data_IF_769149709906
#
_entry.id   IF_769149709906
#
_cell.length_a   1.000
_cell.length_b   1.000
_cell.length_c   1.000
_cell.angle_alpha   90.00
_cell.angle_beta   90.00
_cell.angle_gamma   90.00
#
_symmetry.space_group_name_H-M   'P 1'
#
loop_
_entity.id
_entity.type
_entity.pdbx_description
1 polymer ?
#
# COMPACT_ATOMS: atom_id res chain seq x y z
N UNK A 1 16.28 5.10 -7.50
CA UNK A 1 16.94 5.12 -8.20
C UNK A 1 15.99 4.77 -9.38
N UNK A 2 16.68 4.97 -10.88
CA UNK A 2 16.17 4.17 -12.43
C UNK A 2 16.50 3.23 -12.42
N UNK A 3 16.13 2.34 -12.63
CA UNK A 3 16.35 0.97 -13.92
C UNK A 3 15.86 0.86 -14.83
N UNK A 4 16.71 0.43 -15.25
CA UNK A 4 16.18 0.24 -17.05
C UNK A 4 15.94 -1.62 -16.67
N UNK A 5 14.68 -2.11 -17.78
CA UNK A 5 13.77 -3.07 -17.99
C UNK A 5 14.72 -4.61 -17.23
N UNK A 6 16.12 -4.57 -17.63
CA UNK A 6 16.91 -5.99 -17.45
C UNK A 6 17.36 -5.45 -16.17
N UNK A 7 17.93 -4.34 -15.50
CA UNK A 7 18.44 -4.22 -14.04
C UNK A 7 16.73 -4.38 -12.82
N UNK A 8 16.02 -3.98 -13.34
CA UNK A 8 14.78 -4.06 -12.91
C UNK A 8 14.12 -6.09 -12.57
N UNK A 9 14.42 -6.52 -13.43
CA UNK A 9 13.94 -8.05 -13.79
C UNK A 9 14.87 -8.34 -12.86
N UNK A 10 16.34 -8.17 -12.76
CA UNK A 10 17.24 -8.73 -11.90
C UNK A 10 17.28 -8.16 -10.51
N UNK A 11 16.70 -7.20 -10.18
CA UNK A 11 16.57 -6.49 -8.75
C UNK A 11 15.11 -7.59 -8.54
N UNK A 12 13.84 -7.88 -9.36
CA UNK A 12 12.94 -8.39 -8.51
C UNK A 12 13.29 -10.31 -8.29
N UNK A 13 14.27 -10.39 -9.47
CA UNK A 13 14.55 -11.93 -9.32
C UNK A 13 15.51 -12.13 -7.97
N UNK A 14 16.41 -11.09 -7.53
CA UNK A 14 17.35 -11.67 -6.24
C UNK A 14 16.45 -12.12 -5.27
N UNK A 15 16.90 -13.54 -4.60
CA UNK A 15 16.91 -13.86 -3.51
C UNK A 15 17.67 -14.08 -2.48
N UNK A 16 19.22 -14.06 -2.35
CA UNK A 16 19.93 -14.44 -1.43
C UNK A 16 20.72 -13.02 -0.53
N UNK A 17 20.03 -11.71 -1.21
CA UNK A 17 21.56 -11.06 -0.58
C UNK A 17 20.70 -9.90 0.36
N UNK A 18 19.51 -10.24 1.44
CA UNK A 18 18.70 -9.75 2.21
C UNK A 18 18.33 -10.90 3.39
N UNK A 19 18.79 -12.12 3.06
CA UNK A 19 18.31 -13.12 4.37
C UNK A 19 17.02 -13.13 4.41
N UNK A 20 16.24 -12.56 3.41
CA UNK A 20 14.55 -12.87 3.83
C UNK A 20 14.03 -13.52 2.65
N UNK A 21 15.03 -14.25 1.50
CA UNK A 21 14.20 -14.69 0.70
C UNK A 21 13.16 -14.65 -0.41
N UNK A 22 12.11 -15.50 -0.13
CA UNK A 22 11.05 -15.35 -0.98
C UNK A 22 10.37 -14.31 -0.50
N UNK A 23 9.98 -14.22 0.47
CA UNK A 23 9.41 -12.95 1.53
C UNK A 23 10.07 -11.33 0.81
N UNK A 24 11.26 -11.84 0.95
CA UNK A 24 12.06 -10.47 0.51
C UNK A 24 11.68 -10.30 -1.02
N UNK A 25 11.79 -11.03 -2.09
CA UNK A 25 11.44 -11.15 -3.44
C UNK A 25 10.08 -10.64 -3.31
N UNK A 26 8.96 -11.21 -2.32
CA UNK A 26 7.76 -10.41 -2.55
C UNK A 26 7.49 -9.61 -2.09
N UNK A 27 8.15 -8.57 -1.47
CA UNK A 27 8.47 -7.39 -1.04
C UNK A 27 9.22 -6.61 -2.46
N UNK A 28 9.87 -6.78 -3.00
CA UNK A 28 10.53 -5.98 -3.95
C UNK A 28 9.82 -6.24 -5.27
N UNK A 29 8.76 -7.27 -5.64
CA UNK A 29 7.77 -7.25 -6.61
C UNK A 29 6.84 -6.20 -6.47
N UNK A 30 6.25 -5.92 -4.96
CA UNK A 30 5.00 -5.18 -4.69
C UNK A 30 6.17 -3.22 -4.41
N UNK A 31 7.02 -3.56 -4.44
CA UNK A 31 7.93 -2.37 -4.98
C UNK A 31 8.04 -1.48 -6.18
N UNK A 32 8.56 -2.47 -6.80
CA UNK A 32 8.46 -2.91 -8.66
C UNK A 32 6.91 -2.54 -9.11
N UNK A 33 6.16 -2.73 -8.47
CA UNK A 33 4.74 -2.48 -9.00
C UNK A 33 4.31 -1.28 -8.76
N UNK A 34 4.36 -1.22 -7.24
CA UNK A 34 4.30 0.66 -6.78
C UNK A 34 5.15 1.49 -7.69
N UNK A 35 6.57 1.16 -7.99
CA UNK A 35 6.96 2.38 -9.33
C UNK A 35 6.59 2.00 -10.36
N UNK A 36 6.36 1.23 -11.27
CA UNK A 36 5.56 0.78 -12.11
C UNK A 36 4.18 2.00 -12.41
N UNK A 37 3.37 1.76 -11.60
CA UNK A 37 1.94 2.89 -11.08
C UNK A 37 2.77 3.90 -10.80
N UNK A 38 3.69 4.51 -10.15
CA UNK A 38 3.95 5.44 -9.84
C UNK A 38 4.45 6.98 -11.18
N UNK A 39 5.12 5.67 -12.15
CA UNK A 39 5.65 6.21 -13.29
C UNK A 39 4.44 6.50 -14.18
N UNK A 40 3.74 5.44 -14.12
CA UNK A 40 2.70 5.80 -15.27
C UNK A 40 1.65 6.79 -14.78
N UNK A 41 1.69 7.17 -13.65
CA UNK A 41 0.69 8.04 -13.11
C UNK A 41 1.87 9.81 -13.14
N UNK A 42 2.83 9.55 -13.00
CA UNK A 42 3.64 10.97 -13.06
C UNK A 42 4.17 11.38 -14.38
N UNK A 43 4.34 10.68 -15.34
CA UNK A 43 4.73 10.12 -16.69
C UNK A 43 3.81 11.46 -17.56
N UNK A 44 2.69 11.85 -16.66
CA UNK A 44 1.45 12.12 -17.87
C UNK A 44 1.36 11.21 -19.17
N UNK A 45 1.30 9.65 -18.64
CA UNK A 45 0.58 8.57 -19.67
C UNK A 45 -0.59 8.47 -19.07
N UNK A 46 -1.17 8.27 -17.65
CA UNK A 46 -2.63 8.36 -17.72
C UNK A 46 -3.57 9.82 -17.94
N UNK A 47 -2.82 10.67 -17.92
CA UNK A 47 -3.32 12.19 -18.74
C UNK A 47 -3.09 11.83 -20.22
N UNK A 48 -2.66 11.64 -21.01
CA UNK A 48 -2.32 11.77 -22.33
C UNK A 48 -3.03 10.21 -22.91
N UNK A 49 -4.29 9.90 -23.56
CA UNK A 49 -5.26 9.03 -24.52
C UNK A 49 -3.88 8.07 -24.95
N UNK A 50 -3.52 8.65 -25.46
CA UNK A 50 -2.73 8.19 -26.23
C UNK A 50 -1.05 7.50 -26.28
N UNK A 51 -0.58 7.93 -25.31
CA UNK A 51 -0.03 7.31 -24.28
C UNK A 51 -0.31 6.07 -23.44
N UNK A 52 -1.64 6.51 -22.88
CA UNK A 52 -2.15 4.93 -22.31
C UNK A 52 -2.36 3.74 -23.16
N UNK A 53 -3.22 4.41 -24.10
CA UNK A 53 -3.43 3.16 -25.16
C UNK A 53 -2.17 2.48 -25.43
N UNK A 54 -0.78 3.49 -25.43
CA UNK A 54 0.42 2.74 -25.71
C UNK A 54 0.62 1.72 -24.92
N UNK A 55 0.80 1.69 -23.64
CA UNK A 55 1.36 1.57 -22.27
C UNK A 55 0.46 0.04 -22.67
N UNK A 56 -0.96 0.45 -22.48
CA UNK A 56 -1.63 -0.91 -21.61
C UNK A 56 -1.51 -2.15 -23.28
N UNK A 57 -1.67 -1.57 -24.56
CA UNK A 57 -0.95 -2.89 -25.64
C UNK A 57 0.22 -3.22 -25.92
N UNK A 58 1.14 -2.27 -24.77
CA UNK A 58 2.51 -3.18 -24.50
C UNK A 58 2.57 -4.05 -23.23
N UNK A 59 1.74 -3.59 -22.30
CA UNK A 59 1.22 -4.68 -21.30
C UNK A 59 0.70 -5.60 -21.49
N UNK A 60 -0.58 -5.20 -22.42
CA UNK A 60 -1.31 -6.72 -23.14
C UNK A 60 -0.19 -8.10 -23.55
N UNK A 61 0.55 -7.38 -24.72
CA UNK A 61 1.53 -7.95 -25.08
C UNK A 61 2.70 -8.53 -24.27
N UNK A 62 2.96 -8.43 -23.07
CA UNK A 62 3.92 -8.98 -21.70
C UNK A 62 2.93 -9.70 -21.13
N UNK A 63 1.87 -10.25 -21.07
CA UNK A 63 0.83 -10.98 -20.23
C UNK A 63 0.44 -12.35 -21.07
N UNK A 64 0.05 -13.19 -20.22
CA UNK A 64 -0.87 -14.17 -21.35
C UNK A 64 -2.49 -13.89 -20.31
N UNK A 65 -3.12 -14.06 -20.87
CA UNK A 65 -4.54 -13.67 -20.02
C UNK A 65 -5.40 -15.03 -20.58
N UNK A 66 -6.62 -15.21 -19.58
CA UNK A 66 -7.41 -16.48 -19.82
C UNK A 66 -8.42 -15.82 -20.77
N UNK A 67 -8.71 -16.76 -21.83
CA UNK A 67 -9.47 -16.58 -23.28
C UNK A 67 -11.04 -15.69 -22.95
N UNK A 68 -11.69 -15.29 -21.84
CA UNK A 68 -12.55 -14.66 -21.69
C UNK A 68 -12.17 -12.92 -21.36
N UNK A 69 -11.04 -12.87 -21.32
CA UNK A 69 -11.17 -10.79 -21.04
C UNK A 69 -10.43 -11.12 -22.42
N UNK A 70 -11.29 -9.64 -22.58
CA UNK A 70 -11.16 -8.73 -23.78
C UNK A 70 -10.38 -7.59 -23.72
N UNK A 71 -9.77 -7.40 -25.01
CA UNK A 71 -9.39 -5.62 -25.17
C UNK A 71 -10.42 -4.77 -24.28
N UNK A 72 -11.39 -5.13 -24.71
CA UNK A 72 -12.87 -3.51 -23.89
C UNK A 72 -12.31 -3.55 -22.31
N UNK A 73 -12.42 -5.03 -22.12
CA UNK A 73 -12.43 -5.06 -20.43
C UNK A 73 -11.19 -4.60 -19.84
N UNK A 74 -9.95 -4.64 -20.31
CA UNK A 74 -8.89 -3.94 -20.16
C UNK A 74 -8.90 -2.25 -20.41
N UNK A 75 -9.76 -1.58 -21.46
CA UNK A 75 -9.52 -0.50 -21.37
C UNK A 75 -10.33 -0.18 -20.35
N UNK A 76 -11.48 -0.62 -20.09
CA UNK A 76 -13.01 -0.30 -19.08
C UNK A 76 -11.83 0.05 -17.61
N UNK A 77 -10.96 -1.32 -17.10
CA UNK A 77 -10.14 -1.04 -16.05
C UNK A 77 -9.15 -0.10 -15.67
N UNK A 78 -8.68 0.24 -17.41
CA UNK A 78 -7.56 1.30 -17.41
C UNK A 78 -8.71 2.76 -17.50
N UNK A 79 -9.78 3.02 -17.81
CA UNK A 79 -10.78 4.25 -17.23
C UNK A 79 -11.09 4.42 -16.10
N UNK A 80 -11.14 2.97 -15.55
CA UNK A 80 -11.49 2.97 -13.78
C UNK A 80 -10.29 3.35 -12.92
N UNK A 81 -8.91 3.18 -12.96
CA UNK A 81 -7.79 2.97 -12.57
C UNK A 81 -7.35 4.60 -12.89
N UNK A 82 -8.21 5.36 -13.83
CA UNK A 82 -7.77 6.76 -14.17
C UNK A 82 -7.97 7.56 -13.55
N UNK A 83 -7.62 8.24 -12.29
CA UNK A 83 -7.06 9.15 -11.28
C UNK A 83 -7.28 8.67 -10.03
N UNK A 84 -6.70 7.13 -10.18
CA UNK A 84 -6.90 6.24 -9.24
C UNK A 84 -5.11 7.07 -8.40
N UNK A 85 -4.85 8.08 -7.35
CA UNK A 85 -3.70 8.59 -6.32
C UNK A 85 -3.03 7.24 -5.99
N UNK A 86 -1.81 7.70 -6.25
CA UNK A 86 -0.58 6.83 -5.62
C UNK A 86 -1.17 6.73 -4.33
N UNK A 87 -1.63 7.55 -3.91
CA UNK A 87 -1.46 7.27 -1.97
C UNK A 87 -2.48 5.98 -1.97
N UNK A 88 -3.90 6.40 -2.89
CA UNK A 88 -4.68 5.14 -2.76
C UNK A 88 -4.56 3.84 -3.01
N UNK A 89 -3.51 3.59 -3.46
CA UNK A 89 -2.59 2.40 -4.31
C UNK A 89 -2.04 2.05 -3.17
N UNK A 90 -2.41 0.89 -2.83
CA UNK A 90 -1.48 -0.38 -1.89
C UNK A 90 -1.53 -1.58 -2.05
N UNK A 91 -0.50 -1.98 -1.30
CA UNK A 91 -0.07 -3.55 -1.44
C UNK A 91 0.05 -4.05 0.15
N UNK A 92 0.05 -5.39 -0.24
CA UNK A 92 -0.36 -5.79 1.06
C UNK A 92 0.38 -7.03 1.22
N UNK A 93 0.82 -8.16 2.03
CA UNK A 93 1.01 -9.40 2.15
C UNK A 93 -0.45 -9.71 3.17
N UNK A 94 -0.94 -11.27 2.90
CA UNK A 94 -1.49 -12.10 3.98
C UNK A 94 -0.91 -12.32 5.02
N UNK A 95 -1.66 -11.95 6.63
CA UNK A 95 -1.28 -11.43 7.19
C UNK A 95 -0.54 -12.99 8.00
N UNK A 96 0.88 -13.03 8.00
CA UNK A 96 1.72 -13.82 8.72
C UNK A 96 1.78 -14.72 10.00
N UNK A 97 1.37 -15.26 11.02
CA UNK A 97 1.72 -15.45 12.13
C UNK A 97 3.08 -16.51 12.13
N UNK A 98 3.77 -17.56 11.36
CA UNK A 98 5.30 -18.04 11.49
C UNK A 98 5.83 -17.87 9.89
N UNK A 99 6.52 -17.24 9.63
CA UNK A 99 7.41 -17.02 8.41
C UNK A 99 8.13 -18.24 7.73
N UNK A 100 8.74 -19.11 9.08
CA UNK A 100 9.42 -20.36 8.57
C UNK A 100 8.30 -21.48 9.65
N UNK A 101 7.43 -22.07 8.75
CA UNK A 101 6.55 -22.78 9.61
C UNK A 101 6.77 -24.31 8.66
N UNK A 102 6.53 -24.76 10.16
CA UNK A 102 6.93 -26.43 10.26
C UNK A 102 6.11 -27.44 10.83
N UNK A 103 5.53 -28.31 10.30
CA UNK A 103 4.58 -29.30 10.75
C UNK A 103 4.31 -30.38 10.26
N UNK A 104 3.99 -31.43 10.50
CA UNK A 104 3.61 -32.74 10.13
C UNK A 104 4.67 -33.10 8.86
N UNK A 105 6.18 -32.69 8.63
CA UNK A 105 6.84 -33.22 8.00
C UNK A 105 7.06 -32.08 6.67
N UNK A 106 5.78 -30.84 7.02
CA UNK A 106 5.82 -29.77 5.70
C UNK A 106 7.00 -28.73 6.19
N UNK A 107 7.64 -28.58 5.57
CA UNK A 107 8.87 -27.44 5.63
C UNK A 107 9.07 -26.60 4.30
N UNK A 108 9.78 -25.57 5.06
CA UNK A 108 9.56 -23.71 3.98
C UNK A 108 7.74 -23.59 3.39
N UNK A 109 7.35 -23.66 4.68
CA UNK A 109 6.07 -23.02 4.85
C UNK A 109 5.91 -21.62 5.07
N UNK A 110 4.73 -20.80 4.67
CA UNK A 110 4.28 -19.61 5.63
C UNK A 110 3.13 -20.56 6.43
N UNK A 111 2.45 -19.48 7.78
CA UNK A 111 1.59 -19.66 8.22
C UNK A 111 0.61 -18.19 8.59
N UNK A 112 -0.30 -18.42 7.99
CA UNK A 112 -1.00 -17.07 7.81
C UNK A 112 -1.32 -16.93 9.42
N UNK A 113 -1.97 -15.86 9.90
CA UNK A 113 -2.74 -15.47 11.48
C UNK A 113 -4.01 -15.58 10.93
N UNK A 114 -4.36 -16.75 11.35
CA UNK A 114 -5.79 -17.05 11.25
C UNK A 114 -6.82 -15.99 11.37
N UNK A 115 -6.62 -14.92 12.35
CA UNK A 115 -7.93 -14.04 12.54
C UNK A 115 -7.49 -12.73 11.84
N UNK A 116 -6.14 -12.39 11.60
CA UNK A 116 -5.84 -11.30 10.66
C UNK A 116 -5.99 -11.71 9.21
N UNK A 117 -5.59 -12.76 8.75
CA UNK A 117 -5.75 -13.47 7.37
C UNK A 117 -7.43 -13.50 7.14
N UNK A 118 -8.37 -14.03 8.35
CA UNK A 118 -9.98 -13.82 8.17
C UNK A 118 -10.58 -12.54 8.17
N UNK A 119 -9.83 -11.61 8.72
CA UNK A 119 -10.56 -10.21 8.63
C UNK A 119 -10.00 -9.36 7.37
N UNK A 120 -9.10 -10.10 6.71
CA UNK A 120 -8.61 -9.04 5.07
C UNK A 120 -9.37 -10.00 4.17
N UNK A 121 -9.41 -11.30 4.28
CA UNK A 121 -10.44 -12.01 3.15
C UNK A 121 -12.08 -11.29 3.26
N UNK A 122 -12.48 -10.60 4.64
CA UNK A 122 -14.01 -10.68 5.08
C UNK A 122 -13.81 -9.26 4.18
N UNK A 123 -13.16 -8.42 4.66
CA UNK A 123 -13.11 -6.69 3.79
C UNK A 123 -12.97 -7.12 2.56
N UNK A 124 -11.96 -7.60 2.17
CA UNK A 124 -12.18 -8.14 0.27
C UNK A 124 -13.17 -8.56 -0.20
N UNK A 125 -14.12 -9.20 0.45
CA UNK A 125 -15.63 -9.85 0.01
C UNK A 125 -16.44 -8.41 0.10
N UNK A 126 -16.51 -8.06 0.98
CA UNK A 126 -17.76 -6.72 1.11
C UNK A 126 -17.05 -5.79 0.95
N UNK A 127 -16.27 -5.38 0.00
CA UNK A 127 -15.51 -4.20 -0.39
C UNK A 127 -15.29 -3.08 0.45
N UNK A 128 -14.86 -3.52 1.53
CA UNK A 128 -14.78 -2.94 2.99
C UNK A 128 -13.17 -2.25 2.82
N UNK A 129 -12.97 -0.61 3.39
CA UNK A 129 -11.72 -0.16 3.59
C UNK A 129 -10.88 -0.84 4.56
N UNK A 130 -10.23 -1.74 3.81
CA UNK A 130 -8.88 -2.79 4.58
C UNK A 130 -8.18 -1.85 5.24
N UNK A 131 -7.82 -0.49 5.68
CA UNK A 131 -7.63 0.98 6.38
C UNK A 131 -8.16 1.72 6.68
N UNK A 132 -8.31 1.85 8.02
CA UNK A 132 -9.77 3.30 8.24
C UNK A 132 -8.72 4.52 8.82
N UNK A 133 -8.49 5.70 7.79
CA UNK A 133 -7.37 6.51 8.16
C UNK A 133 -8.05 6.97 9.57
N UNK A 134 -8.01 6.64 10.67
CA UNK A 134 -8.37 7.34 11.34
C UNK A 134 -7.92 9.09 11.68
N UNK A 135 -8.78 9.65 11.00
CA UNK A 135 -8.98 11.32 11.41
C UNK A 135 -9.42 11.13 12.87
N UNK A 136 -9.32 12.01 13.92
CA UNK A 136 -9.34 11.72 15.45
C UNK A 136 -10.99 12.95 14.94
N UNK A 137 -12.04 12.68 15.49
CA UNK A 137 -13.24 13.39 15.27
C UNK A 137 -12.86 14.50 16.79
N UNK A 138 -12.97 15.55 16.06
CA UNK A 138 -12.91 16.50 16.95
C UNK A 138 -13.96 15.93 18.65
N UNK A 139 -13.22 15.71 19.12
CA UNK A 139 -14.08 15.28 20.82
C UNK A 139 -14.48 16.72 21.38
N UNK A 140 -16.16 16.91 21.11
CA UNK A 140 -17.03 17.94 21.78
C UNK A 140 -17.40 17.78 23.46
N UNK A 141 -15.96 18.34 24.03
CA UNK A 141 -16.35 18.02 25.36
C UNK A 141 -17.23 18.80 25.89
N UNK A 142 -18.48 17.90 26.64
CA UNK A 142 -19.68 18.62 26.64
C UNK A 142 -19.40 19.35 27.96
N UNK A 143 -19.44 20.79 28.08
CA UNK A 143 -19.83 21.63 28.90
C UNK A 143 -20.63 21.31 30.05
N UNK A 144 -20.58 20.71 30.78
CA UNK A 144 -21.77 21.09 31.96
C UNK A 144 -21.21 21.44 32.99
N UNK A 145 -21.23 22.50 33.69
CA UNK A 145 -20.89 23.92 34.57
C UNK A 145 -20.86 23.64 35.60
N UNK A 146 -19.79 24.68 36.34
CA UNK A 146 -19.67 24.76 37.95
C UNK A 146 -19.04 26.30 38.20
N UNK A 147 -19.20 27.18 39.32
CA UNK A 147 -18.93 28.38 38.72
C UNK A 147 -18.60 29.38 40.59
N UNK A 148 -17.86 30.30 40.97
CA UNK A 148 -16.65 31.25 40.08
C UNK A 148 -15.44 31.24 40.58
N UNK A 149 -15.21 31.78 41.41
CA UNK A 149 -13.65 32.71 40.73
C UNK A 149 -12.32 33.34 41.61
N UNK A 150 -11.30 33.59 41.03
CA UNK A 150 -11.23 35.12 40.99
C UNK A 150 -9.12 34.67 40.68
N UNK A 151 -9.17 35.83 40.31
CA UNK A 151 -8.09 37.01 39.74
C UNK A 151 -6.74 36.15 39.09
N UNK A 152 -6.25 37.19 37.67
CA UNK A 152 -5.17 37.18 37.58
C UNK A 152 -3.64 36.49 37.20
N UNK A 153 -3.26 36.58 35.76
CA UNK A 153 -1.86 36.42 35.58
C UNK A 153 -1.38 36.07 34.47
N UNK A 154 -0.54 36.93 33.76
CA UNK A 154 -0.01 36.58 32.82
C UNK A 154 -0.35 35.47 31.48
N UNK A 155 0.04 35.75 30.38
CA UNK A 155 0.41 35.21 29.03
C UNK A 155 2.09 34.57 29.24
N UNK A 156 1.96 33.26 28.81
CA UNK A 156 3.25 32.54 27.90
C UNK A 156 2.66 32.05 26.84
N UNK A 157 2.85 32.16 26.20
CA UNK A 157 2.71 31.01 25.08
C UNK A 157 4.12 30.06 24.34
N UNK A 158 3.90 28.92 25.19
CA UNK A 158 4.86 27.46 24.81
C UNK A 158 4.06 27.07 23.95
N UNK A 159 4.73 26.80 23.00
CA UNK A 159 4.11 26.14 21.24
C UNK A 159 4.72 24.37 21.57
N UNK A 160 3.72 23.86 22.36
CA UNK A 160 4.05 22.42 22.65
C UNK A 160 3.76 21.67 21.23
N UNK A 161 4.50 21.11 20.69
CA UNK A 161 4.21 20.27 19.53
C UNK A 161 3.98 18.84 19.90
N UNK A 162 2.27 18.58 20.12
CA UNK A 162 1.41 17.45 20.74
C UNK A 162 1.99 16.67 19.50
N UNK A 163 2.27 15.23 19.04
CA UNK A 163 2.63 14.84 18.06
C UNK A 163 1.01 14.12 17.59
N UNK A 164 0.48 14.48 16.16
CA UNK A 164 -0.60 13.98 15.78
C UNK A 164 -0.53 12.07 16.03
N UNK A 165 -1.85 11.70 15.94
CA UNK A 165 -1.91 9.71 16.25
C UNK A 165 -1.90 9.59 14.86
N UNK A 166 -1.07 9.04 14.74
CA UNK A 166 -0.33 8.04 13.22
C UNK A 166 -1.47 6.70 12.87
N UNK A 167 -2.12 7.01 11.64
CA UNK A 167 -2.97 5.50 11.72
C UNK A 167 -2.34 4.34 11.96
N UNK A 168 -2.98 3.30 12.76
CA UNK A 168 -2.74 2.30 12.79
C UNK A 168 -2.98 1.43 11.36
N UNK A 169 -2.27 0.61 10.63
CA UNK A 169 -2.64 -0.16 9.56
C UNK A 169 -1.98 -1.09 10.14
N UNK A 170 -3.30 -1.80 10.62
CA UNK A 170 -3.25 -3.52 10.91
C UNK A 170 -2.79 -4.61 10.21
N UNK A 171 -2.80 -4.37 9.09
CA UNK A 171 -2.55 -5.41 8.15
C UNK A 171 -1.07 -5.03 7.06
N UNK A 172 -0.36 -3.93 7.92
CA UNK A 172 1.09 -3.56 7.60
C UNK A 172 0.84 -3.26 6.06
N UNK A 173 0.25 -2.41 5.38
CA UNK A 173 0.34 -2.50 3.89
C UNK A 173 1.29 -1.17 3.57
N UNK A 174 1.69 -1.11 2.31
CA UNK A 174 2.73 -0.25 1.58
C UNK A 174 1.93 0.28 0.79
N UNK A 175 2.04 1.97 1.10
CA UNK A 175 1.00 2.37 -0.19
C UNK A 175 2.21 3.27 -1.54
N UNK A 176 1.76 2.98 -2.50
CA UNK A 176 2.84 3.17 -3.82
C UNK A 176 3.57 4.44 -3.89
N UNK A 177 2.83 5.55 -3.24
CA UNK A 177 3.24 7.01 -2.74
C UNK A 177 4.49 6.83 -2.40
N UNK A 178 4.83 5.88 -1.12
CA UNK A 178 6.19 5.95 -0.94
C UNK A 178 7.35 5.46 -1.43
N UNK A 179 8.38 5.82 -1.68
CA UNK A 179 9.78 5.40 -2.74
C UNK A 179 10.37 4.78 -1.30
N UNK A 180 10.31 3.53 -1.35
CA UNK A 180 10.84 3.06 -0.31
C UNK A 180 12.35 2.63 -1.08
N UNK A 181 13.03 3.45 -2.07
CA UNK A 181 14.32 2.99 -2.27
C UNK A 181 15.05 3.86 -1.30
N UNK A 182 14.54 4.68 -0.71
CA UNK A 182 15.01 5.60 0.46
C UNK A 182 15.69 4.44 2.10
N UNK A 183 14.99 3.51 1.72
CA UNK A 183 14.28 3.16 3.47
C UNK A 183 16.11 1.49 3.42
N UNK A 184 16.59 1.29 2.47
CA UNK A 184 17.61 0.42 2.53
C UNK A 184 19.18 0.96 2.52
N UNK A 185 19.28 2.10 3.38
CA UNK A 185 20.14 2.76 3.82
C UNK A 185 20.81 2.21 5.22
#
# INVERSE_FOLDING_TARGET
HRLDGITALKYVRTRYFDGMGDLGRMQRQQQFISAMIREASSAGVVLNPVKLVKFINAALGSVTTDSGLSQDDFLTLAEQLRGISTNNVRTLTVPLSNENYYAHGVTAAVLWDEKLAAQLWEKLRNDEEIFVERTPKPTTTTKDGAEIPNKSGEKKQGAGSSPSPSPTDIFKSRTAAVDSCGALR
#
